data_IF_296174230822
#
_entry.id   IF_296174230822
#
_cell.length_a   1.000
_cell.length_b   1.000
_cell.length_c   1.000
_cell.angle_alpha   90.00
_cell.angle_beta   90.00
_cell.angle_gamma   90.00
#
_symmetry.space_group_name_H-M   'P 1'
#
loop_
_entity.id
_entity.type
_entity.pdbx_description
1 polymer ?
#
# COMPACT_ATOMS: atom_id res chain seq x y z
N UNK A 1 11.42 -4.25 -14.41
CA UNK A 1 11.70 -3.22 -13.53
C UNK A 1 10.79 -2.44 -12.98
N UNK A 2 10.04 -1.68 -11.75
CA UNK A 2 9.62 -0.52 -11.76
C UNK A 2 10.18 0.60 -12.37
N UNK A 3 8.90 1.36 -13.41
CA UNK A 3 9.65 2.27 -13.88
C UNK A 3 9.03 3.34 -12.45
N UNK A 4 9.79 4.17 -12.15
CA UNK A 4 9.55 5.58 -10.84
C UNK A 4 8.35 5.89 -11.42
N UNK A 5 7.22 6.38 -10.16
CA UNK A 5 6.16 7.72 -10.62
C UNK A 5 6.97 8.65 -11.01
N UNK A 6 6.19 9.32 -12.31
CA UNK A 6 6.80 10.30 -12.93
C UNK A 6 6.29 11.44 -11.45
N UNK A 7 7.87 12.06 -11.44
CA UNK A 7 8.04 13.55 -11.23
C UNK A 7 6.80 14.46 -11.08
N UNK A 8 6.40 15.15 -10.38
CA UNK A 8 5.28 15.96 -10.33
C UNK A 8 5.04 17.15 -9.22
N UNK A 9 4.43 18.03 -8.94
CA UNK A 9 3.44 18.74 -8.19
C UNK A 9 1.87 18.20 -7.53
N UNK A 10 1.63 18.37 -6.52
CA UNK A 10 0.25 17.59 -6.09
C UNK A 10 -0.23 18.83 -5.55
N UNK A 11 -1.22 19.07 -4.92
CA UNK A 11 -1.92 19.78 -4.48
C UNK A 11 -2.14 19.91 -2.59
N UNK A 12 -2.42 18.34 -2.44
CA UNK A 12 -2.32 17.72 -1.42
C UNK A 12 -1.29 16.53 -1.45
N UNK A 13 -1.27 15.69 -0.05
CA UNK A 13 -0.57 14.57 -0.01
C UNK A 13 -1.87 13.53 -0.50
N UNK A 14 -2.49 13.17 -0.24
CA UNK A 14 -3.83 12.56 -0.90
C UNK A 14 -3.90 11.88 -2.63
N UNK A 15 -3.79 13.49 -3.41
CA UNK A 15 -3.64 12.45 -5.04
C UNK A 15 -1.97 11.96 -5.26
N UNK A 16 -0.95 12.61 -4.36
CA UNK A 16 0.22 12.28 -4.12
C UNK A 16 0.31 10.84 -4.08
N UNK A 17 -0.56 10.42 -2.90
CA UNK A 17 -0.54 8.77 -2.48
C UNK A 17 -0.87 8.14 -3.36
N UNK A 18 -2.20 8.57 -4.24
CA UNK A 18 -3.02 7.99 -4.93
C UNK A 18 -2.00 7.17 -6.12
N UNK A 19 -1.37 8.81 -6.94
CA UNK A 19 0.11 8.18 -8.07
C UNK A 19 0.56 7.33 -7.64
N UNK A 20 1.74 7.81 -6.44
CA UNK A 20 2.68 7.04 -6.27
C UNK A 20 2.17 5.13 -6.10
N UNK A 21 0.65 4.87 -5.16
CA UNK A 21 0.38 3.68 -4.81
C UNK A 21 -0.26 3.29 -6.22
N UNK A 22 -0.77 3.61 -6.82
CA UNK A 22 -1.36 2.84 -8.44
C UNK A 22 -0.21 2.92 -9.35
N UNK A 23 0.96 3.42 -9.75
CA UNK A 23 2.29 3.35 -10.14
C UNK A 23 3.03 2.36 -9.76
N UNK A 24 3.17 2.29 -8.14
CA UNK A 24 3.65 0.95 -7.99
C UNK A 24 2.77 -0.70 -7.92
N UNK A 25 1.47 -0.41 -8.11
CA UNK A 25 0.56 -1.59 -7.99
C UNK A 25 0.37 -2.14 -8.98
N UNK A 26 -0.09 -1.00 -9.88
CA UNK A 26 0.21 -1.44 -11.25
C UNK A 26 1.40 -2.42 -12.03
N UNK A 27 2.44 -2.28 -11.38
CA UNK A 27 3.58 -2.94 -11.47
C UNK A 27 3.92 -4.09 -10.23
N UNK A 28 3.15 -4.46 -9.63
CA UNK A 28 3.29 -5.47 -8.68
C UNK A 28 4.55 -4.94 -7.17
N UNK A 29 3.93 -4.04 -7.03
CA UNK A 29 5.14 -3.26 -5.71
C UNK A 29 4.38 -3.01 -4.89
N UNK A 30 4.83 -2.53 -3.50
CA UNK A 30 4.26 -1.64 -2.76
C UNK A 30 5.00 -0.62 -1.88
N UNK A 31 4.30 0.66 -1.66
CA UNK A 31 5.31 1.45 -1.35
C UNK A 31 4.79 2.06 0.48
N UNK A 32 5.38 2.79 1.13
CA UNK A 32 4.93 3.25 1.90
C UNK A 32 6.14 4.31 2.86
N UNK A 33 5.74 5.10 3.39
CA UNK A 33 6.27 6.19 4.13
C UNK A 33 7.79 5.59 5.14
N UNK A 34 8.76 5.47 4.59
CA UNK A 34 10.09 5.26 5.46
C UNK A 34 10.12 6.21 6.55
N UNK A 35 10.15 7.31 6.43
CA UNK A 35 10.62 8.28 7.17
C UNK A 35 9.69 9.79 6.77
N UNK A 36 8.97 10.31 8.00
CA UNK A 36 8.54 11.76 7.77
C UNK A 36 9.23 12.54 8.84
N UNK A 37 9.30 13.62 8.34
CA UNK A 37 9.53 15.09 9.14
C UNK A 37 8.18 16.48 8.82
N UNK A 38 7.26 16.37 9.28
CA UNK A 38 6.30 16.75 9.41
C UNK A 38 6.34 18.58 10.42
N UNK A 39 7.26 18.97 10.68
CA UNK A 39 7.58 20.37 10.94
C UNK A 39 8.67 20.57 9.42
N UNK A 40 8.89 20.19 8.92
CA UNK A 40 9.24 20.60 7.61
C UNK A 40 8.94 20.19 6.35
N UNK A 41 7.58 19.80 6.56
CA UNK A 41 7.00 18.74 5.15
C UNK A 41 7.31 18.38 4.68
N UNK A 42 8.30 17.01 5.33
CA UNK A 42 9.24 16.35 4.30
C UNK A 42 8.78 14.78 4.27
N UNK A 43 8.64 14.13 3.09
CA UNK A 43 7.85 12.67 3.54
C UNK A 43 9.28 11.66 2.82
N UNK A 44 10.05 10.90 3.39
CA UNK A 44 10.33 10.38 2.27
C UNK A 44 9.84 8.58 2.64
N UNK A 45 9.64 8.42 0.87
CA UNK A 45 8.43 6.85 0.55
C UNK A 45 9.61 5.75 -0.25
N UNK A 46 9.51 4.65 0.09
CA UNK A 46 9.74 3.73 -0.69
C UNK A 46 9.01 2.42 -0.26
N UNK A 47 9.74 1.28 -0.96
CA UNK A 47 9.61 -0.23 -1.08
C UNK A 47 8.97 -0.81 0.19
N UNK A 48 7.72 -1.50 0.51
CA UNK A 48 7.24 -2.19 1.77
C UNK A 48 8.56 -2.93 1.83
N UNK A 49 9.68 -3.33 1.15
CA UNK A 49 10.56 -4.22 1.39
C UNK A 49 11.68 -3.89 1.96
N UNK A 50 11.74 -2.17 1.92
CA UNK A 50 13.17 -1.92 2.25
C UNK A 50 13.66 -2.07 3.81
N UNK A 51 14.46 -1.95 3.84
CA UNK A 51 15.35 -1.89 5.76
C UNK A 51 15.99 -3.41 5.52
N UNK A 52 16.48 -4.16 6.49
CA UNK A 52 17.30 -4.82 6.85
C UNK A 52 16.27 -5.62 8.22
N UNK A 53 16.19 -7.34 7.24
CA UNK A 53 15.49 -8.26 7.96
C UNK A 53 16.43 -8.10 9.59
N UNK A 54 15.56 -8.15 10.94
CA UNK A 54 16.35 -8.68 12.02
C UNK A 54 16.39 -9.93 12.10
N UNK A 55 17.54 -10.88 12.27
CA UNK A 55 17.65 -11.85 12.38
C UNK A 55 17.11 -12.68 14.02
N UNK A 56 16.82 -11.76 15.08
CA UNK A 56 16.82 -12.08 16.59
C UNK A 56 14.76 -11.68 16.49
N UNK A 57 13.90 -11.20 15.39
CA UNK A 57 12.65 -11.20 15.31
C UNK A 57 12.01 -12.02 14.24
N UNK A 58 10.75 -12.27 14.38
CA UNK A 58 9.93 -12.64 13.86
C UNK A 58 10.25 -12.73 12.00
N UNK A 59 10.20 -13.93 10.80
CA UNK A 59 10.48 -13.65 9.59
C UNK A 59 10.27 -12.39 9.07
N UNK A 60 10.75 -11.93 8.32
CA UNK A 60 10.52 -10.51 8.13
C UNK A 60 10.57 -10.71 6.39
N UNK A 61 9.13 -9.64 5.87
CA UNK A 61 9.54 -9.43 4.22
C UNK A 61 10.30 -8.68 3.84
N UNK A 62 11.16 -7.82 4.35
CA UNK A 62 12.29 -7.24 3.93
C UNK A 62 13.58 -7.78 3.11
N UNK A 63 13.18 -6.89 2.13
CA UNK A 63 15.12 -7.21 1.23
C UNK A 63 15.94 -6.28 0.66
N UNK A 64 16.23 -5.31 1.71
CA UNK A 64 16.79 -4.16 1.41
C UNK A 64 16.69 -3.18 0.74
N UNK A 65 15.47 -3.10 0.13
CA UNK A 65 14.82 -2.35 -1.59
C UNK A 65 15.72 -1.04 -1.00
N UNK A 66 16.50 -0.93 -2.31
CA UNK A 66 17.07 0.67 -2.01
C UNK A 66 16.16 1.66 -2.72
N UNK A 67 14.33 1.57 -3.76
CA UNK A 67 13.57 2.46 -4.20
C UNK A 67 13.03 2.83 -3.39
N UNK A 68 13.90 4.48 -3.30
CA UNK A 68 13.26 6.09 -2.70
C UNK A 68 12.68 6.82 -3.65
N UNK A 69 11.67 7.75 -3.17
CA UNK A 69 11.23 8.69 -3.07
C UNK A 69 11.15 10.08 -2.52
N UNK A 70 11.10 10.83 -2.69
CA UNK A 70 10.87 12.18 -1.60
C UNK A 70 10.10 13.29 -2.34
N UNK A 71 9.15 13.55 -1.26
CA UNK A 71 8.05 14.50 -1.25
C UNK A 71 8.62 15.28 -0.31
N UNK A 72 7.83 16.67 -0.89
CA UNK A 72 8.38 17.88 -0.36
C UNK A 72 7.62 19.00 -0.58
N UNK A 73 6.80 20.14 0.46
CA UNK A 73 6.36 20.99 0.67
C UNK A 73 7.07 22.37 0.89
N UNK A 74 7.64 23.25 0.22
CA UNK A 74 8.03 24.09 0.58
C UNK A 74 7.66 25.09 0.81
N UNK A 75 7.92 26.06 2.42
CA UNK A 75 7.42 26.96 2.66
C UNK A 75 6.14 27.74 1.85
N UNK A 76 7.14 28.36 0.57
CA UNK A 76 6.33 29.48 -0.64
C UNK A 76 5.53 28.67 -1.03
N UNK A 77 5.38 27.61 -1.06
CA UNK A 77 4.57 26.86 -2.10
C UNK A 77 3.39 26.22 -1.45
N UNK A 78 2.11 26.00 -2.59
CA UNK A 78 1.13 25.34 -1.74
C UNK A 78 0.61 24.19 -2.17
N UNK A 79 2.22 23.64 -3.37
CA UNK A 79 1.83 22.22 -3.77
C UNK A 79 2.86 21.44 -2.99
N UNK A 80 3.03 20.22 -2.85
CA UNK A 80 3.76 18.98 -2.75
C UNK A 80 4.70 18.49 -4.07
N UNK A 81 5.83 18.52 -4.21
CA UNK A 81 7.17 18.46 -4.83
C UNK A 81 7.03 16.79 -4.65
N UNK A 82 6.90 15.81 -5.71
CA UNK A 82 7.33 14.62 -5.99
C UNK A 82 8.86 14.39 -6.34
N UNK A 83 9.84 13.77 -6.20
CA UNK A 83 10.92 13.53 -6.45
C UNK A 83 11.20 12.01 -6.29
N UNK A 84 12.33 11.64 -7.50
CA UNK A 84 12.89 10.33 -7.75
C UNK A 84 14.42 10.24 -6.95
N UNK A 85 14.61 9.59 -5.61
CA UNK A 85 16.05 9.94 -5.46
C UNK A 85 16.81 8.67 -5.67
N UNK A 86 15.79 7.22 -5.58
CA UNK A 86 16.27 6.18 -5.79
C UNK A 86 15.58 5.58 -6.85
N UNK A 87 15.72 5.23 -8.61
CA UNK A 87 14.59 4.48 -8.81
C UNK A 87 14.83 3.24 -9.15
N UNK A 88 16.16 1.93 -8.67
CA UNK A 88 16.09 0.56 -8.65
C UNK A 88 15.49 -0.17 -6.94
N UNK A 89 14.97 -0.91 -7.89
CA UNK A 89 14.76 -2.50 -6.86
C UNK A 89 15.99 -3.32 -6.94
N UNK A 90 16.17 -3.55 -5.08
CA UNK A 90 16.80 -5.28 -5.53
C UNK A 90 15.85 -6.58 -5.67
N UNK A 91 15.24 -6.08 -6.13
CA UNK A 91 14.42 -7.42 -6.06
C UNK A 91 12.82 -7.62 -7.29
N UNK A 92 12.69 -8.46 -7.62
CA UNK A 92 11.33 -8.73 -8.61
C UNK A 92 10.51 -8.24 -8.02
N UNK A 93 9.32 -8.02 -8.87
CA UNK A 93 7.52 -7.50 -8.62
C UNK A 93 7.19 -8.86 -7.87
N UNK A 94 5.75 -8.75 -7.23
CA UNK A 94 5.32 -10.01 -6.92
C UNK A 94 4.16 -10.00 -8.04
N UNK A 95 3.94 -11.26 -8.14
CA UNK A 95 2.78 -12.01 -8.76
C UNK A 95 1.22 -11.83 -8.24
N UNK A 96 1.47 -12.17 -6.92
CA UNK A 96 0.44 -11.94 -6.12
C UNK A 96 0.84 -10.47 -5.27
N UNK A 97 -0.32 -10.03 -5.89
CA UNK A 97 -0.72 -8.60 -5.39
C UNK A 97 -1.10 -8.51 -3.57
N UNK A 98 -1.63 -9.52 -3.21
CA UNK A 98 -2.05 -9.68 -2.26
C UNK A 98 -1.16 -10.44 -0.98
N UNK A 99 0.15 -10.92 -1.75
CA UNK A 99 1.41 -10.31 -0.68
C UNK A 99 1.79 -9.54 0.34
N UNK A 100 1.26 -8.33 -0.51
CA UNK A 100 1.97 -7.12 0.08
C UNK A 100 0.64 -6.60 1.31
N UNK A 101 0.46 -6.94 2.64
CA UNK A 101 -0.01 -6.01 3.53
C UNK A 101 -0.95 -5.21 2.52
N UNK A 102 -0.06 -3.99 2.67
CA UNK A 102 -0.93 -2.84 2.13
C UNK A 102 -1.84 -2.78 1.37
N UNK A 103 -2.52 -3.84 0.26
CA UNK A 103 -3.10 -4.31 -0.54
C UNK A 103 -4.16 -5.18 0.21
N UNK A 104 -4.30 -5.71 1.10
CA UNK A 104 -4.88 -6.20 2.22
C UNK A 104 -6.01 -5.26 2.85
N UNK A 105 -5.46 -4.00 3.32
CA UNK A 105 -6.14 -2.95 4.26
C UNK A 105 -7.98 -3.08 3.18
N UNK A 106 -8.63 -2.98 4.18
CA UNK A 106 -10.36 -2.56 3.88
C UNK A 106 -10.38 -1.44 3.54
N UNK A 107 -11.21 -1.29 2.61
CA UNK A 107 -11.46 0.27 2.16
C UNK A 107 -12.57 0.70 3.36
N UNK A 108 -13.22 2.18 2.90
CA UNK A 108 -14.43 2.74 4.41
C UNK A 108 -15.32 1.67 3.71
N UNK A 109 -16.03 1.47 2.64
CA UNK A 109 -17.01 1.24 2.50
C UNK A 109 -17.07 -0.14 3.17
N UNK A 110 -16.06 -1.33 2.93
CA UNK A 110 -15.76 -2.89 3.55
C UNK A 110 -16.12 -2.44 5.19
N UNK A 111 -14.66 -1.59 5.23
CA UNK A 111 -15.04 -1.59 7.08
C UNK A 111 -16.49 -1.08 7.83
N UNK A 112 -17.27 0.22 6.69
CA UNK A 112 -18.50 -0.18 7.32
C UNK A 112 -19.51 -0.79 7.26
N UNK A 113 -19.51 -1.69 6.30
CA UNK A 113 -19.89 -3.05 5.96
C UNK A 113 -19.98 -4.15 7.10
N UNK A 114 -18.77 -4.23 7.67
CA UNK A 114 -18.44 -4.89 8.55
C UNK A 114 -18.26 -4.39 10.06
N UNK A 115 -18.68 -3.28 9.98
CA UNK A 115 -19.12 -2.48 11.45
C UNK A 115 -20.76 -2.37 10.98
N UNK A 116 -21.57 -2.42 10.67
CA UNK A 116 -22.91 -2.55 10.25
C UNK A 116 -23.14 -4.11 10.77
N UNK A 117 -22.46 -5.26 10.08
CA UNK A 117 -22.54 -6.42 10.60
C UNK A 117 -22.34 -6.84 11.46
N UNK A 118 -21.56 -6.14 12.82
CA UNK A 118 -20.75 -6.64 13.86
C UNK A 118 -21.95 -5.83 15.25
N UNK A 119 -22.88 -4.90 14.45
CA UNK A 119 -23.72 -4.40 15.09
C UNK A 119 -24.74 -5.22 16.10
N UNK A 120 -25.16 -6.01 15.08
CA UNK A 120 -26.26 -7.57 16.31
C UNK A 120 -25.41 -8.46 16.91
N UNK A 121 -24.29 -7.87 17.39
CA UNK A 121 -23.06 -8.91 18.25
C UNK A 121 -22.90 -10.76 17.51
N UNK A 122 -23.32 -10.03 16.25
CA UNK A 122 -22.95 -11.49 15.25
C UNK A 122 -21.62 -12.10 15.45
N UNK A 123 -21.08 -13.25 15.37
CA UNK A 123 -20.15 -13.97 16.35
C UNK A 123 -18.98 -13.67 14.42
N UNK A 124 -17.47 -13.20 14.69
CA UNK A 124 -16.91 -13.04 13.33
C UNK A 124 -17.28 -14.44 12.45
N UNK A 125 -17.48 -15.79 12.92
CA UNK A 125 -17.92 -16.77 11.69
C UNK A 125 -19.15 -16.33 11.08
N UNK A 126 -19.62 -15.98 11.54
CA UNK A 126 -21.38 -15.39 10.80
C UNK A 126 -20.89 -14.25 9.56
N UNK A 127 -20.12 -12.62 10.49
CA UNK A 127 -20.28 -11.74 9.33
C UNK A 127 -18.88 -12.57 8.79
N UNK A 128 -18.08 -13.41 8.77
CA UNK A 128 -16.96 -13.70 7.73
C UNK A 128 -18.23 -14.50 6.23
N UNK A 129 -19.15 -15.42 6.87
CA UNK A 129 -19.56 -16.24 5.88
C UNK A 129 -20.88 -15.15 4.73
N UNK A 130 -21.04 -13.99 5.28
CA UNK A 130 -21.84 -13.18 4.55
C UNK A 130 -21.47 -12.28 3.96
N UNK A 131 -20.19 -11.68 4.23
CA UNK A 131 -19.21 -11.06 3.47
C UNK A 131 -18.83 -11.56 2.20
N UNK A 132 -18.97 -13.30 2.76
CA UNK A 132 -18.45 -14.02 1.61
C UNK A 132 -19.38 -14.76 0.55
N UNK A 133 -20.50 -14.79 0.88
CA UNK A 133 -21.94 -14.50 0.18
C UNK A 133 -22.16 -13.45 -0.56
N UNK A 134 -21.69 -12.36 -0.27
CA UNK A 134 -22.21 -10.95 -0.75
C UNK A 134 -21.04 -10.76 -1.85
N UNK A 135 -19.96 -11.29 -1.49
CA UNK A 135 -18.90 -10.94 -3.18
C UNK A 135 -19.53 -11.96 -4.18
N UNK A 136 -19.48 -13.27 -3.98
CA UNK A 136 -19.98 -14.54 -4.43
C UNK A 136 -20.79 -14.36 -5.68
N UNK A 137 -21.79 -13.42 -5.58
CA UNK A 137 -22.62 -12.24 -6.64
C UNK A 137 -22.16 -12.02 -7.81
N UNK A 138 -20.62 -11.72 -8.14
CA UNK A 138 -19.96 -11.26 -9.02
C UNK A 138 -18.36 -12.09 -9.48
N UNK A 139 -18.52 -12.97 -9.56
CA UNK A 139 -17.16 -13.57 -9.95
C UNK A 139 -17.16 -15.12 -10.16
N UNK A 140 -16.61 -16.07 -11.09
CA UNK A 140 -16.88 -17.48 -11.26
C UNK A 140 -15.89 -18.03 -10.95
N UNK A 141 -16.59 -19.23 -9.81
CA UNK A 141 -16.15 -20.24 -9.42
C UNK A 141 -14.69 -20.93 -9.69
N UNK A 142 -13.62 -20.70 -9.71
CA UNK A 142 -12.53 -21.81 -9.76
C UNK A 142 -12.35 -22.66 -8.36
N UNK A 143 -13.47 -23.42 -8.40
CA UNK A 143 -12.82 -24.93 -7.82
C UNK A 143 -11.54 -24.99 -8.13
N UNK A 144 -10.99 -25.22 -7.25
CA UNK A 144 -9.42 -26.14 -7.08
C UNK A 144 -9.49 -27.11 -6.05
N UNK A 145 -9.89 -28.16 -6.25
CA UNK A 145 -9.80 -29.76 -5.16
C UNK A 145 -8.33 -29.72 -4.57
N UNK A 146 -8.62 -30.69 -3.04
CA UNK A 146 -7.81 -31.27 -2.72
C UNK A 146 -7.15 -30.60 -1.44
#
# INVERSE_FOLDING_TARGET
MLQPPTEGEFQTLEPLWWHVHNVARAQGYAVSTLRSNMTHNQIEIGCDRSGTPNPNKSPSRKLECLFRLYARKYAKSTTWTLKVKNPEHSHNATEDIMAHPAFRKLNEQETSQIAQLSEPLLMPRKIQAQLYSQRESNRPLILQDI
#
